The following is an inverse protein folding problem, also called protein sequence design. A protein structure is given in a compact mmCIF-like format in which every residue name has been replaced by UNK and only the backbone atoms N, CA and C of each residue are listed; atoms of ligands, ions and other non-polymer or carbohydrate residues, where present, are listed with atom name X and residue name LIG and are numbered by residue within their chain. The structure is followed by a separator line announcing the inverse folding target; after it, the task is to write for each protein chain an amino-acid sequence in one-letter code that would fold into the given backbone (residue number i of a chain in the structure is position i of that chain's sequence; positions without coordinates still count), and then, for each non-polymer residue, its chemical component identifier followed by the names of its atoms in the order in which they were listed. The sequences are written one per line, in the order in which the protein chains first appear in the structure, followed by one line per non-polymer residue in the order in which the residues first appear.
data_IF_434274597005
#
_entry.id   IF_434274597005
#
_cell.length_a   1.000
_cell.length_b   1.000
_cell.length_c   1.000
_cell.angle_alpha   90.00
_cell.angle_beta   90.00
_cell.angle_gamma   90.00
#
_symmetry.space_group_name_H-M   'P 1'
#
loop_
_entity.id
_entity.type
_entity.pdbx_description
1 polymer ?
#
# COMPACT_ATOMS: atom_id res chain seq x y z
N UNK A 1 -16.96 -60.67 3.82
CA UNK A 1 -16.90 -59.42 4.99
C UNK A 1 -16.55 -58.17 4.17
N UNK A 2 -17.07 -57.20 3.45
CA UNK A 2 -16.73 -56.18 2.35
C UNK A 2 -16.65 -54.70 3.73
N UNK A 3 -15.19 -54.38 4.06
CA UNK A 3 -15.36 -52.86 4.28
C UNK A 3 -15.63 -51.73 3.42
N UNK A 4 -16.71 -51.18 3.54
CA UNK A 4 -16.67 -49.85 3.31
C UNK A 4 -15.92 -48.64 3.65
N UNK A 5 -14.82 -47.80 2.93
CA UNK A 5 -14.65 -47.22 3.49
C UNK A 5 -15.04 -45.96 3.00
N UNK A 6 -16.06 -44.84 3.59
CA UNK A 6 -16.27 -43.82 3.33
C UNK A 6 -15.52 -42.84 3.47
N UNK A 7 -14.54 -42.49 2.07
CA UNK A 7 -13.78 -41.02 2.07
C UNK A 7 -14.53 -39.55 2.65
N UNK A 8 -14.44 -39.32 3.48
CA UNK A 8 -15.21 -37.57 4.18
C UNK A 8 -14.19 -36.43 3.01
N UNK A 9 -15.30 -36.38 1.97
CA UNK A 9 -14.94 -35.37 0.93
C UNK A 9 -15.30 -33.79 1.00
N UNK A 10 -15.32 -33.85 2.64
CA UNK A 10 -16.36 -32.03 2.99
C UNK A 10 -15.22 -31.10 3.31
N UNK A 11 -13.63 -31.18 3.40
CA UNK A 11 -12.57 -29.99 3.28
C UNK A 11 -12.42 -29.16 2.12
N UNK A 12 -12.91 -29.90 0.88
CA UNK A 12 -12.75 -29.09 -0.48
C UNK A 12 -13.14 -27.88 -1.15
N UNK A 13 -14.03 -27.60 -0.32
CA UNK A 13 -14.92 -26.31 -1.34
C UNK A 13 -14.84 -24.98 -0.65
N UNK A 14 -14.95 -24.78 0.69
CA UNK A 14 -14.44 -23.60 1.51
C UNK A 14 -12.95 -22.99 0.59
N UNK A 15 -11.97 -23.76 0.41
CA UNK A 15 -10.42 -23.89 0.03
C UNK A 15 -10.51 -23.27 -1.23
N UNK A 16 -10.94 -23.42 -2.11
CA UNK A 16 -11.40 -22.90 -3.61
C UNK A 16 -11.80 -22.10 -4.02
N UNK A 17 -12.96 -21.36 -2.85
CA UNK A 17 -13.44 -20.31 -3.11
C UNK A 17 -12.70 -18.74 -3.28
N UNK A 18 -11.70 -19.23 -1.91
CA UNK A 18 -10.85 -18.09 -1.35
C UNK A 18 -9.37 -17.65 -2.66
N UNK A 19 -9.31 -19.25 -3.41
CA UNK A 19 -7.98 -19.38 -3.87
C UNK A 19 -9.03 -18.79 -5.17
N UNK A 20 -9.42 -18.59 -5.84
CA UNK A 20 -9.94 -18.39 -6.66
C UNK A 20 -10.84 -16.67 -6.87
N UNK A 21 -10.45 -16.68 -5.69
CA UNK A 21 -10.20 -14.80 -5.53
C UNK A 21 -9.77 -13.93 -5.59
N UNK A 22 -8.44 -14.64 -4.55
CA UNK A 22 -7.20 -14.54 -4.42
C UNK A 22 -6.46 -14.30 -5.74
N UNK A 23 -6.82 -15.15 -6.89
CA UNK A 23 -5.76 -15.47 -7.91
C UNK A 23 -6.84 -14.54 -8.86
N UNK A 24 -7.59 -14.45 -8.78
CA UNK A 24 -8.30 -13.07 -9.82
C UNK A 24 -7.56 -11.44 -9.73
N UNK A 25 -6.63 -11.34 -8.84
CA UNK A 25 -6.06 -10.26 -7.99
C UNK A 25 -4.36 -10.03 -8.57
N UNK A 26 -3.96 -11.39 -8.68
CA UNK A 26 -2.84 -11.99 -7.95
C UNK A 26 -1.66 -10.99 -8.89
N UNK A 27 -0.42 -10.75 -8.21
CA UNK A 27 0.22 -9.89 -8.93
C UNK A 27 0.03 -8.27 -9.15
N UNK A 28 -0.75 -7.89 -8.56
CA UNK A 28 -1.05 -6.76 -9.07
C UNK A 28 0.01 -5.51 -8.35
N UNK A 29 0.26 -4.81 -8.95
CA UNK A 29 1.45 -3.65 -8.80
C UNK A 29 0.46 -2.11 -8.61
N UNK A 30 -0.06 -1.58 -7.79
CA UNK A 30 -0.61 -0.11 -7.51
C UNK A 30 0.20 1.10 -7.24
N UNK A 31 0.73 1.98 -7.72
CA UNK A 31 1.09 3.45 -7.10
C UNK A 31 0.18 4.46 -6.91
N UNK A 32 0.03 5.00 -5.40
CA UNK A 32 -0.60 6.01 -5.10
C UNK A 32 0.17 7.06 -5.60
N UNK A 33 -0.92 8.18 -5.85
CA UNK A 33 -0.59 9.64 -5.88
C UNK A 33 -0.99 10.35 -5.06
N UNK A 34 -0.84 10.87 -4.02
CA UNK A 34 -1.22 11.73 -2.57
C UNK A 34 -0.43 13.03 -2.73
N UNK A 35 -1.43 13.41 -2.97
CA UNK A 35 -1.08 15.23 -2.86
C UNK A 35 -1.80 16.04 -1.70
N UNK A 36 -3.23 15.56 -0.83
CA UNK A 36 -3.49 15.90 -0.06
C UNK A 36 -3.25 15.99 1.06
N UNK A 37 -3.51 17.32 2.03
CA UNK A 37 -3.11 17.19 3.52
C UNK A 37 -4.14 16.60 4.62
N UNK A 38 -5.41 16.24 3.57
CA UNK A 38 -6.42 15.97 4.90
C UNK A 38 -6.26 14.60 4.99
N UNK A 39 -6.06 14.65 6.36
CA UNK A 39 -5.62 13.63 7.34
C UNK A 39 -7.13 12.42 7.25
N UNK A 40 -8.36 13.09 6.56
CA UNK A 40 -9.36 11.90 6.40
C UNK A 40 -9.08 10.82 5.72
N UNK A 41 -8.34 11.33 4.24
CA UNK A 41 -7.93 10.78 2.87
C UNK A 41 -6.63 9.73 3.34
N UNK A 42 -5.70 10.56 4.61
CA UNK A 42 -5.11 9.56 4.57
C UNK A 42 -5.29 8.27 5.30
N UNK A 43 -6.23 8.55 6.58
CA UNK A 43 -6.99 7.41 7.21
C UNK A 43 -7.80 6.42 6.06
N UNK A 44 -8.18 6.78 5.35
CA UNK A 44 -9.20 6.52 4.37
C UNK A 44 -8.32 5.21 3.55
N UNK A 45 -7.28 5.67 3.23
CA UNK A 45 -5.86 5.10 3.09
C UNK A 45 -5.83 3.66 3.31
N UNK A 46 -5.49 3.59 4.65
CA UNK A 46 -4.93 2.80 5.76
C UNK A 46 -5.88 1.78 5.36
N UNK A 47 -7.60 2.34 5.76
CA UNK A 47 -8.89 1.52 5.95
C UNK A 47 -8.53 0.31 4.35
N UNK A 48 -8.48 1.20 3.43
CA UNK A 48 -8.56 0.91 1.61
C UNK A 48 -7.69 -0.71 1.65
N UNK A 49 -5.94 -0.26 2.75
CA UNK A 49 -5.04 -1.32 2.54
C UNK A 49 -5.40 -2.33 3.17
N UNK A 50 -6.15 -2.66 4.31
CA UNK A 50 -6.59 -3.88 4.89
C UNK A 50 -7.57 -4.53 4.08
N UNK A 51 -8.64 -3.50 3.42
CA UNK A 51 -9.29 -4.12 2.58
C UNK A 51 -8.55 -5.14 1.58
N UNK A 52 -8.27 -4.53 1.09
CA UNK A 52 -7.11 -4.79 -0.18
C UNK A 52 -6.18 -5.83 -0.11
N UNK A 53 -5.28 -6.31 0.73
CA UNK A 53 -4.80 -7.39 1.73
C UNK A 53 -5.62 -8.69 2.16
N UNK A 54 -6.67 -8.17 2.33
CA UNK A 54 -7.50 -9.55 2.42
C UNK A 54 -7.73 -10.26 1.68
N UNK A 55 -7.92 -9.44 -0.04
CA UNK A 55 -8.31 -10.42 -1.14
C UNK A 55 -7.63 -10.53 -2.19
N UNK A 56 -6.14 -9.98 -1.91
CA UNK A 56 -5.14 -9.82 -2.69
C UNK A 56 -3.74 -9.34 -2.06
N UNK A 57 -3.47 -10.31 -0.95
CA UNK A 57 -2.34 -10.41 0.06
C UNK A 57 -1.24 -10.20 -0.55
N UNK A 58 -0.47 -10.63 -1.87
CA UNK A 58 0.36 -10.37 -3.12
C UNK A 58 0.52 -9.26 -3.66
N UNK A 59 -0.32 -8.25 -3.36
CA UNK A 59 -0.45 -7.10 -4.03
C UNK A 59 0.67 -6.57 -3.38
N UNK A 60 1.55 -5.47 -4.52
CA UNK A 60 2.77 -4.38 -4.34
C UNK A 60 2.34 -2.85 -4.05
N UNK A 61 2.57 -2.40 -3.09
CA UNK A 61 1.83 -0.74 -2.98
C UNK A 61 2.87 0.26 -3.00
N UNK A 62 2.67 1.59 -3.57
CA UNK A 62 3.63 2.06 -3.35
C UNK A 62 2.48 3.34 -3.47
N UNK A 63 3.00 4.36 -2.33
CA UNK A 63 2.59 5.56 -1.72
C UNK A 63 3.18 7.07 -2.22
N UNK A 64 2.83 7.50 -3.28
CA UNK A 64 4.17 8.93 -3.24
C UNK A 64 3.23 9.93 -2.95
N UNK A 65 4.32 10.56 -2.42
CA UNK A 65 3.61 11.64 -1.39
C UNK A 65 4.40 13.20 -1.50
N UNK A 66 3.27 14.07 -2.15
CA UNK A 66 3.97 15.05 -2.12
C UNK A 66 3.00 16.58 -2.24
N UNK A 67 3.53 17.67 -2.77
CA UNK A 67 2.86 18.60 -2.10
C UNK A 67 1.71 18.61 -0.84
N UNK A 68 0.71 18.83 -0.71
CA UNK A 68 0.40 18.52 0.80
C UNK A 68 0.24 17.25 1.65
N UNK A 69 0.00 16.16 0.52
CA UNK A 69 0.31 14.52 0.94
C UNK A 69 1.94 14.43 1.38
N UNK A 70 2.79 15.00 1.70
CA UNK A 70 3.97 15.08 2.44
C UNK A 70 3.34 14.97 3.87
N UNK A 71 2.39 15.87 4.25
CA UNK A 71 1.93 15.98 5.77
C UNK A 71 1.60 14.46 6.22
N UNK A 72 1.26 13.43 5.31
CA UNK A 72 1.17 11.91 6.04
C UNK A 72 2.52 11.76 6.48
N UNK A 73 3.86 11.92 5.97
CA UNK A 73 4.93 11.31 6.18
C UNK A 73 5.79 12.15 7.19
N UNK A 74 5.52 12.78 8.04
CA UNK A 74 5.96 14.07 8.92
C UNK A 74 5.27 13.72 9.90
N UNK A 75 6.44 13.46 10.52
CA UNK A 75 6.41 13.35 12.29
C UNK A 75 5.35 14.34 13.13
N UNK A 76 5.74 15.45 12.55
CA UNK A 76 4.58 16.44 13.02
C UNK A 76 3.09 16.54 12.76
N UNK A 77 2.90 16.41 11.37
CA UNK A 77 1.49 16.26 10.86
C UNK A 77 1.10 15.34 10.74
N UNK A 78 1.65 13.61 10.74
CA UNK A 78 1.15 12.60 10.59
C UNK A 78 0.26 11.87 11.71
N UNK A 79 -1.19 11.67 11.27
CA UNK A 79 -2.31 11.05 12.57
C UNK A 79 -2.06 9.36 12.61
N UNK A 80 -1.36 9.13 12.02
CA UNK A 80 -1.26 7.06 11.28
C UNK A 80 -0.23 7.05 11.43
N UNK A 81 1.07 7.43 12.23
CA UNK A 81 2.33 6.94 12.08
C UNK A 81 2.87 5.44 12.60
N UNK A 82 1.66 4.95 13.30
CA UNK A 82 1.74 3.10 13.48
C UNK A 82 1.50 2.69 12.46
N UNK A 83 0.21 2.98 11.92
CA UNK A 83 -0.14 2.35 10.80
C UNK A 83 0.89 2.68 9.74
N UNK A 84 1.15 3.72 9.42
CA UNK A 84 2.82 3.68 8.46
C UNK A 84 3.61 2.23 8.56
N UNK A 85 4.20 2.32 10.01
CA UNK A 85 5.26 1.53 10.04
C UNK A 85 4.67 0.35 10.43
N UNK A 86 3.14 -0.68 10.13
CA UNK A 86 3.14 -1.95 9.85
C UNK A 86 2.65 -1.85 8.16
N UNK A 87 1.95 -0.89 7.94
CA UNK A 87 2.24 -1.44 6.19
C UNK A 87 3.41 -1.24 5.66
N UNK A 88 4.44 -0.72 6.24
CA UNK A 88 5.86 -0.74 5.35
C UNK A 88 6.56 -1.81 5.91
N UNK A 89 6.46 -2.24 7.17
CA UNK A 89 7.02 -3.50 7.72
C UNK A 89 6.60 -4.76 6.71
N UNK A 90 5.43 -4.74 6.13
CA UNK A 90 4.03 -5.63 5.26
C UNK A 90 4.83 -5.65 3.91
N UNK A 91 5.87 -4.73 3.70
CA UNK A 91 6.26 -4.31 2.35
C UNK A 91 5.49 -3.44 0.96
N UNK A 92 4.83 -2.05 2.15
CA UNK A 92 4.31 -1.58 1.05
C UNK A 92 5.22 0.24 1.56
N UNK A 93 5.44 0.28 0.09
CA UNK A 93 6.70 2.01 0.07
C UNK A 93 5.74 3.11 0.40
N UNK A 94 6.54 3.94 0.88
CA UNK A 94 5.64 5.36 1.52
C UNK A 94 6.84 6.14 1.36
N UNK A 95 6.65 6.86 0.40
CA UNK A 95 7.88 7.98 -0.75
C UNK A 95 7.26 9.22 -0.10
N UNK A 96 8.54 10.00 0.16
CA UNK A 96 8.05 11.53 0.31
C UNK A 96 8.77 11.94 -1.24
N UNK A 97 8.53 13.14 -1.83
CA UNK A 97 9.00 13.89 -2.69
C UNK A 97 10.06 14.67 -2.09
N UNK A 98 11.64 14.67 -2.71
CA UNK A 98 13.11 15.29 -1.92
C UNK A 98 12.59 16.96 -2.69
N UNK A 99 11.75 16.76 -3.89
CA UNK A 99 11.90 18.30 -4.25
C UNK A 99 10.59 18.81 -3.08
N UNK A 100 9.79 18.07 -2.92
CA UNK A 100 8.74 19.03 -1.85
C UNK A 100 9.24 19.27 -0.46
N UNK A 101 9.86 18.20 -0.15
CA UNK A 101 11.04 18.24 1.27
C UNK A 101 11.90 19.51 1.16
N UNK A 102 12.74 20.25 0.54
CA UNK A 102 13.42 20.94 -0.14
C UNK A 102 12.85 22.40 -0.35
N UNK A 103 11.93 22.11 -0.84
CA UNK A 103 10.72 23.17 -1.24
C UNK A 103 10.40 23.85 0.77
N UNK A 104 10.13 23.02 1.07
CA UNK A 104 9.22 23.04 2.52
C UNK A 104 10.28 23.25 3.46
N UNK A 105 11.67 23.39 3.39
CA UNK A 105 12.51 22.87 4.36
C UNK A 105 12.27 21.85 5.37
N UNK A 106 12.20 20.60 4.82
CA UNK A 106 11.65 19.24 5.38
C UNK A 106 13.12 18.49 5.40
N UNK A 107 13.59 17.90 6.67
CA UNK A 107 15.23 16.66 6.39
C UNK A 107 14.58 15.68 6.68
N UNK A 108 14.95 14.40 5.94
CA UNK A 108 14.89 13.07 6.22
C UNK A 108 14.63 12.31 7.51
N UNK A 109 14.90 13.34 8.92
CA UNK A 109 15.23 12.75 10.26
C UNK A 109 13.59 13.70 10.44
N UNK A 110 12.80 14.32 9.79
CA UNK A 110 11.31 14.65 10.22
C UNK A 110 10.23 14.05 9.49
N UNK A 111 10.51 12.93 8.70
CA UNK A 111 9.77 11.55 8.00
C UNK A 111 9.80 10.76 9.31
N UNK A 112 8.32 10.10 9.37
CA UNK A 112 8.00 9.15 9.89
C UNK A 112 8.41 7.85 9.93
N UNK A 113 8.61 6.93 10.97
CA UNK A 113 9.60 5.73 10.69
C UNK A 113 8.79 4.71 9.49
N UNK A 114 9.53 4.19 8.55
CA UNK A 114 8.98 3.44 7.51
C UNK A 114 9.13 4.45 5.68
N UNK A 115 8.62 5.55 6.34
CA UNK A 115 9.14 6.32 4.92
C UNK A 115 10.28 6.55 4.28
N UNK A 116 10.18 6.69 2.99
CA UNK A 116 11.70 6.33 2.13
C UNK A 116 11.71 7.64 1.44
N UNK A 117 12.55 8.08 0.37
CA UNK A 117 12.55 9.34 -0.18
C UNK A 117 12.62 8.81 -1.86
N UNK A 118 12.22 9.66 -2.66
CA UNK A 118 12.24 9.35 -4.13
C UNK A 118 12.61 11.01 -4.08
N UNK A 119 13.94 11.07 -5.45
CA UNK A 119 13.90 12.86 -5.98
C UNK A 119 12.68 13.48 -6.25
N UNK A 120 11.96 13.15 -6.95
CA UNK A 120 10.67 13.52 -7.74
C UNK A 120 9.51 12.63 -7.76
N UNK A 121 8.10 13.07 -6.91
CA UNK A 121 7.34 11.88 -6.90
C UNK A 121 6.58 11.76 -8.24
N UNK A 122 6.90 12.61 -9.08
CA UNK A 122 6.18 12.95 -10.57
C UNK A 122 6.84 11.81 -11.69
N UNK A 123 8.35 12.40 -11.32
CA UNK A 123 8.88 11.15 -11.98
C UNK A 123 8.86 9.57 -11.47
N UNK A 124 8.87 9.54 -10.48
CA UNK A 124 9.05 8.12 -9.61
C UNK A 124 7.32 7.16 -10.58
N UNK A 125 6.16 8.25 -10.12
CA UNK A 125 4.86 7.43 -10.88
C UNK A 125 4.78 7.09 -11.97
N UNK A 126 6.08 7.83 -12.71
CA UNK A 126 5.95 8.00 -14.41
C UNK A 126 6.80 6.54 -14.89
N UNK A 127 7.76 6.45 -13.95
CA UNK A 127 8.49 5.39 -14.12
C UNK A 127 7.91 4.13 -13.19
N UNK A 128 7.06 4.03 -12.55
CA UNK A 128 6.65 3.41 -12.07
C UNK A 128 5.57 2.63 -13.09
N UNK A 129 4.76 3.51 -13.63
CA UNK A 129 3.54 3.26 -14.72
C UNK A 129 4.53 2.32 -16.11
N UNK A 130 5.95 2.82 -16.43
CA UNK A 130 6.58 2.21 -17.59
C UNK A 130 7.11 0.68 -16.95
N UNK A 131 7.08 0.31 -15.38
CA UNK A 131 7.05 -0.47 -15.00
C UNK A 131 6.24 -1.59 -14.96
N UNK A 132 5.24 -1.19 -15.13
CA UNK A 132 3.93 -2.05 -15.45
C UNK A 132 2.78 -1.41 -14.47
N UNK A 133 2.87 -1.14 -13.18
CA UNK A 133 2.22 -0.13 -12.37
C UNK A 133 1.37 0.54 -12.50
N UNK A 134 -0.09 0.03 -11.86
CA UNK A 134 -1.70 0.94 -11.94
C UNK A 134 -0.80 2.30 -11.31
N UNK A 135 -1.68 3.45 -11.81
CA UNK A 135 -1.82 4.79 -11.55
C UNK A 135 -3.06 4.69 -10.60
N UNK A 136 -3.38 5.22 -9.20
CA UNK A 136 -4.74 5.63 -8.96
C UNK A 136 -4.14 6.82 -8.06
N UNK A 137 -5.07 8.36 -7.85
CA UNK A 137 -4.82 9.39 -7.55
C UNK A 137 -5.95 9.40 -6.40
N UNK A 138 -5.19 9.52 -4.97
CA UNK A 138 -5.88 10.13 -3.93
C UNK A 138 -6.27 11.32 -4.36
#
# INVERSE_FOLDING_TARGET
MMLFVVSNSLSAQSANGQVATASKYQGLKIVFQLTSADTVIHQTLMSQLKNYYSVAPDTKFEVVCHGGGLNMLLKKTCVIQDQIKVYADQGVSFVACEFAMKKRNVTKEELVDGAGTVISGVLEIAKKQQEGWSYIKL
#
